data_IF_767842070441
#
_entry.id   IF_767842070441
#
_cell.length_a   1.000
_cell.length_b   1.000
_cell.length_c   1.000
_cell.angle_alpha   90.00
_cell.angle_beta   90.00
_cell.angle_gamma   90.00
#
_symmetry.space_group_name_H-M   'P 1'
#
loop_
_entity.id
_entity.type
_entity.pdbx_description
1 polymer ?
#
# COMPACT_ATOMS: atom_id res chain seq x y z
N UNK A 1 13.67 12.57 1.00
CA UNK A 1 12.57 12.09 1.51
C UNK A 1 12.74 10.62 1.33
N UNK A 2 13.10 9.83 2.10
CA UNK A 2 12.76 8.54 2.01
C UNK A 2 11.40 8.01 1.34
N UNK A 3 11.48 7.38 -0.33
CA UNK A 3 10.47 7.27 -1.16
C UNK A 3 10.25 5.98 0.09
N UNK A 4 8.93 6.12 1.19
CA UNK A 4 8.01 4.76 1.53
C UNK A 4 6.52 4.72 1.31
N UNK A 5 7.26 3.40 0.36
CA UNK A 5 5.94 2.33 0.25
C UNK A 5 4.98 1.97 0.77
N UNK A 6 3.45 1.77 0.81
CA UNK A 6 2.91 1.07 0.80
C UNK A 6 2.20 -0.11 0.67
N UNK A 7 2.26 -1.15 1.78
CA UNK A 7 1.68 -2.37 0.92
C UNK A 7 -0.24 -2.09 1.35
N UNK A 8 -0.72 -2.60 -0.08
CA UNK A 8 -2.21 -2.80 0.42
C UNK A 8 -2.29 -4.15 -0.02
N UNK A 9 -3.05 -4.63 0.90
CA UNK A 9 -3.72 -5.67 0.34
C UNK A 9 -5.29 -6.11 0.81
N UNK A 10 -5.52 -6.26 -0.29
CA UNK A 10 -7.03 -6.55 -0.84
C UNK A 10 -8.13 -7.96 0.35
N UNK A 11 -8.59 -7.81 0.50
CA UNK A 11 -9.57 -9.00 1.16
C UNK A 11 -10.95 -9.28 0.47
N UNK A 12 -11.06 -8.64 -0.75
CA UNK A 12 -12.27 -8.78 -1.72
C UNK A 12 -13.53 -8.17 -1.60
N UNK A 13 -13.09 -7.14 -1.09
CA UNK A 13 -13.59 -5.79 -1.40
C UNK A 13 -13.46 -4.10 -0.95
N UNK A 14 -12.26 -4.19 -1.25
CA UNK A 14 -11.97 -2.54 -1.05
C UNK A 14 -11.79 -1.72 -2.24
N UNK A 15 -12.38 -0.22 -2.10
CA UNK A 15 -12.01 0.74 -3.14
C UNK A 15 -10.46 0.76 -3.18
N UNK A 16 -9.73 -0.13 -3.78
CA UNK A 16 -8.28 0.08 -4.41
C UNK A 16 -7.75 1.12 -4.72
N UNK A 17 -8.81 1.49 -6.00
CA UNK A 17 -8.60 2.98 -6.69
C UNK A 17 -8.80 4.29 -6.07
N UNK A 18 -9.14 4.40 -5.02
CA UNK A 18 -9.25 5.59 -4.31
C UNK A 18 -8.71 5.69 -3.08
N UNK A 19 -8.11 4.53 -2.78
CA UNK A 19 -7.00 4.49 -1.82
C UNK A 19 -5.53 4.20 -2.10
N UNK A 20 -5.22 4.39 -3.69
CA UNK A 20 -4.13 4.19 -4.41
C UNK A 20 -4.08 5.90 -4.76
N UNK A 21 -5.52 6.38 -5.14
CA UNK A 21 -5.38 8.10 -5.71
C UNK A 21 -4.97 8.67 -4.12
N UNK A 22 -5.62 8.09 -3.11
CA UNK A 22 -5.42 9.53 -1.88
C UNK A 22 -3.50 9.09 -1.42
N UNK A 23 -3.26 7.61 -1.35
CA UNK A 23 -1.61 7.61 -1.39
C UNK A 23 -1.09 8.53 -2.05
N UNK A 24 -1.19 8.23 -3.27
CA UNK A 24 -0.71 9.51 -4.18
C UNK A 24 0.12 10.60 -3.90
N UNK A 25 -1.47 11.36 -3.40
CA UNK A 25 -1.81 12.86 -2.90
C UNK A 25 -1.22 13.31 -2.32
N UNK A 26 -0.95 12.29 -0.69
CA UNK A 26 0.10 12.19 -0.05
C UNK A 26 1.45 12.24 -0.07
N UNK A 27 2.02 11.77 -1.19
CA UNK A 27 3.49 11.46 -1.86
C UNK A 27 3.86 10.03 -1.48
N UNK A 28 3.14 9.15 -1.64
CA UNK A 28 3.66 7.98 -1.18
C UNK A 28 2.78 6.48 -2.51
N UNK A 29 3.97 6.32 -2.43
CA UNK A 29 3.50 5.09 -3.64
C UNK A 29 3.38 3.68 -3.19
N UNK A 30 1.95 3.25 -3.83
CA UNK A 30 1.15 2.59 -2.90
C UNK A 30 1.15 1.11 -3.81
N UNK A 31 1.42 -0.35 -3.33
CA UNK A 31 1.26 -1.59 -4.12
C UNK A 31 0.44 -2.20 -3.05
N UNK A 32 -0.24 -3.03 -4.55
CA UNK A 32 -1.74 -4.06 -3.94
C UNK A 32 -0.84 -5.35 -4.06
N UNK A 33 -0.80 -5.97 -3.23
CA UNK A 33 0.06 -7.24 -2.84
C UNK A 33 -0.50 -8.18 -1.77
N UNK A 34 -0.54 -9.59 -2.08
CA UNK A 34 -0.93 -10.52 -1.19
C UNK A 34 0.72 -11.72 -0.46
N UNK A 35 1.72 -10.87 -1.54
CA UNK A 35 3.10 -11.60 -1.21
C UNK A 35 3.18 -11.22 0.13
N UNK A 36 3.06 -12.96 0.81
CA UNK A 36 3.46 -12.62 2.61
C UNK A 36 5.12 -11.99 2.79
N UNK A 37 6.18 -12.04 2.28
CA UNK A 37 7.06 -11.65 2.59
C UNK A 37 7.35 -9.94 2.19
N UNK A 38 6.41 -9.79 1.27
CA UNK A 38 6.47 -8.20 1.26
C UNK A 38 5.81 -7.67 2.09
N UNK A 39 4.67 -8.00 2.71
CA UNK A 39 3.80 -8.23 3.88
C UNK A 39 4.76 -7.85 5.30
N UNK A 40 5.50 -9.34 5.54
CA UNK A 40 6.02 -9.04 6.24
C UNK A 40 7.67 -8.34 6.62
N UNK A 41 8.07 -7.72 5.88
CA UNK A 41 9.14 -6.75 5.40
C UNK A 41 8.58 -5.08 5.56
N UNK A 42 7.48 -4.69 5.66
CA UNK A 42 6.74 -3.75 5.72
C UNK A 42 6.75 -3.05 6.55
N UNK A 43 7.54 -1.75 6.83
CA UNK A 43 7.25 -1.11 8.53
C UNK A 43 6.29 -0.83 8.98
N UNK A 44 6.36 -1.23 10.38
CA UNK A 44 4.51 -1.28 10.76
C UNK A 44 4.28 -0.11 11.54
N UNK A 45 3.10 -0.10 11.82
CA UNK A 45 2.37 1.72 11.69
C UNK A 45 1.72 0.96 13.12
#
# INVERSE_FOLDING_TARGET
>A
MSDRGVAIIDAGGANIASLRFALARLGHDAELTTDPDSIRTASHV
#
